data_IF_515178829829
#
_entry.id   IF_515178829829
#
_cell.length_a   1.000
_cell.length_b   1.000
_cell.length_c   1.000
_cell.angle_alpha   90.00
_cell.angle_beta   90.00
_cell.angle_gamma   90.00
#
_symmetry.space_group_name_H-M   'P 1'
#
loop_
_entity.id
_entity.type
_entity.pdbx_description
1 polymer ?
#
# COMPACT_ATOMS: atom_id res chain seq x y z
N UNK A 1 16.09 2.02 6.59
CA UNK A 1 14.76 0.97 5.18
C UNK A 1 14.24 2.22 4.86
N UNK A 2 13.95 1.99 3.27
CA UNK A 2 13.62 2.84 2.21
C UNK A 2 12.07 2.28 2.28
N UNK A 3 11.29 3.64 2.38
CA UNK A 3 9.56 3.44 2.45
C UNK A 3 9.40 4.42 1.12
N UNK A 4 7.68 3.93 0.85
CA UNK A 4 7.15 5.06 -0.26
C UNK A 4 5.72 5.33 0.44
N UNK A 5 5.64 6.34 0.28
CA UNK A 5 4.34 7.21 0.50
C UNK A 5 3.25 7.19 -0.27
N UNK A 6 2.04 6.91 -0.42
CA UNK A 6 0.72 7.18 -0.78
C UNK A 6 0.03 7.79 -0.45
N UNK A 7 -0.06 9.33 -0.18
CA UNK A 7 -1.20 10.27 0.02
C UNK A 7 -2.59 10.15 -0.86
N UNK A 8 -3.99 9.71 -0.44
CA UNK A 8 -5.31 9.72 -1.54
C UNK A 8 -5.68 10.76 -0.55
N UNK A 9 -5.73 11.49 0.01
CA UNK A 9 -6.80 12.81 0.54
C UNK A 9 -7.00 13.47 -0.64
N UNK A 10 -5.51 13.92 -1.50
CA UNK A 10 -6.40 14.83 -2.56
C UNK A 10 -7.10 13.99 -3.61
N UNK A 11 -7.23 12.82 -3.77
CA UNK A 11 -7.81 12.52 -5.13
C UNK A 11 -8.92 11.79 -4.47
N UNK A 12 -9.61 11.74 -3.42
CA UNK A 12 -10.33 11.08 -2.79
C UNK A 12 -11.88 10.46 -3.37
N UNK A 13 -12.30 12.00 -4.42
CA UNK A 13 -13.27 11.96 -5.28
C UNK A 13 -13.38 11.53 -6.51
N UNK A 14 -11.71 10.94 -6.84
CA UNK A 14 -11.45 10.42 -8.14
C UNK A 14 -11.09 9.22 -8.43
N UNK A 15 -12.24 8.51 -8.40
CA UNK A 15 -12.26 6.70 -8.53
C UNK A 15 -11.28 6.01 -9.06
N UNK A 16 -11.13 6.57 -10.07
CA UNK A 16 -9.97 5.46 -11.50
C UNK A 16 -8.58 6.02 -11.16
N UNK A 17 -8.33 7.41 -10.40
CA UNK A 17 -7.03 7.94 -10.37
C UNK A 17 -6.64 7.30 -8.82
N UNK A 18 -7.24 6.86 -7.71
CA UNK A 18 -7.10 6.14 -6.67
C UNK A 18 -6.36 4.79 -7.11
N UNK A 19 -6.98 3.79 -8.20
CA UNK A 19 -6.71 2.58 -8.69
C UNK A 19 -5.53 2.71 -9.33
N UNK A 20 -5.29 3.79 -9.99
CA UNK A 20 -4.45 4.10 -10.47
C UNK A 20 -2.28 4.20 -9.81
N UNK A 21 -2.78 4.96 -8.78
CA UNK A 21 -1.99 5.23 -8.22
C UNK A 21 -1.75 4.38 -7.35
N UNK A 22 -2.64 3.66 -6.68
CA UNK A 22 -2.42 2.60 -5.77
C UNK A 22 -1.66 1.12 -6.93
N UNK A 23 -1.73 0.89 -7.98
CA UNK A 23 -1.34 -0.17 -8.57
C UNK A 23 0.34 1.05 -9.20
N UNK A 24 0.75 2.19 -9.44
CA UNK A 24 1.50 2.91 -9.73
C UNK A 24 2.70 2.53 -8.17
N UNK A 25 2.42 2.52 -7.45
CA UNK A 25 2.84 2.71 -5.89
C UNK A 25 3.40 1.55 -5.75
N UNK A 26 2.61 -0.09 -5.63
CA UNK A 26 2.72 -0.95 -5.63
C UNK A 26 4.34 -1.94 -6.42
N UNK A 27 3.69 -1.21 -7.73
CA UNK A 27 4.54 -1.64 -8.88
C UNK A 27 6.29 -1.04 -8.71
N UNK A 28 6.06 0.10 -8.41
CA UNK A 28 7.13 1.11 -7.84
C UNK A 28 8.11 0.12 -6.57
N UNK A 29 7.22 -0.23 -5.68
CA UNK A 29 7.62 -0.83 -4.61
C UNK A 29 8.79 -2.43 -5.18
N UNK A 30 7.78 -2.84 -5.91
CA UNK A 30 8.16 -3.84 -6.43
C UNK A 30 9.70 -3.64 -7.59
N UNK A 31 9.68 -3.13 -8.05
CA UNK A 31 10.58 -2.78 -9.07
C UNK A 31 11.96 -2.10 -8.51
N UNK A 32 11.46 -1.14 -7.35
CA UNK A 32 13.26 -0.77 -6.60
C UNK A 32 13.60 -2.07 -5.30
N UNK A 33 12.61 -2.66 -5.03
CA UNK A 33 12.60 -3.70 -4.12
C UNK A 33 13.04 -2.95 -2.79
N UNK A 34 11.35 -1.68 -2.51
CA UNK A 34 10.74 -1.27 -1.45
C UNK A 34 10.39 -2.33 -0.31
N UNK A 35 10.53 -2.38 0.87
CA UNK A 35 10.07 -3.43 1.62
C UNK A 35 8.64 -2.66 2.29
N UNK A 36 8.33 -1.48 2.37
CA UNK A 36 7.51 -0.99 2.99
C UNK A 36 6.69 0.26 2.21
N UNK A 37 5.64 0.66 1.93
CA UNK A 37 4.20 1.11 1.37
C UNK A 37 3.42 1.76 2.62
N UNK A 38 3.12 3.06 2.61
CA UNK A 38 2.65 3.45 3.62
C UNK A 38 1.47 4.38 2.75
N UNK A 39 0.14 3.65 3.22
CA UNK A 39 -0.79 4.43 2.10
C UNK A 39 -1.57 5.16 3.26
N UNK A 40 -1.88 6.47 2.87
CA UNK A 40 -2.82 7.38 3.38
C UNK A 40 -4.30 7.49 3.32
N UNK A 41 -4.93 6.40 3.24
CA UNK A 41 -6.53 6.93 2.87
C UNK A 41 -7.23 7.95 3.32
N UNK A 42 -6.84 8.33 4.46
CA UNK A 42 -7.49 9.30 5.78
C UNK A 42 -8.27 8.97 6.84
N UNK A 43 -8.78 9.58 7.24
CA UNK A 43 -9.54 9.45 8.81
C UNK A 43 -11.16 9.76 8.73
N UNK A 44 -11.75 9.74 7.13
CA UNK A 44 -13.08 10.24 7.03
C UNK A 44 -13.81 9.02 6.98
N UNK A 45 -15.14 8.87 6.20
CA UNK A 45 -16.09 7.41 6.41
C UNK A 45 -15.74 6.49 6.07
N UNK A 46 -14.35 6.25 6.20
CA UNK A 46 -13.59 4.85 6.27
C UNK A 46 -13.87 4.56 4.76
N UNK A 47 -15.13 5.18 3.89
CA UNK A 47 -15.15 4.45 2.02
C UNK A 47 -13.56 4.18 1.55
N UNK A 48 -13.16 5.40 1.49
CA UNK A 48 -11.85 5.41 0.34
C UNK A 48 -10.88 3.98 1.19
N UNK A 49 -10.90 3.53 2.57
CA UNK A 49 -9.93 2.91 3.33
C UNK A 49 -10.85 1.38 2.99
N UNK A 50 -11.96 1.38 2.45
CA UNK A 50 -12.54 0.34 1.87
C UNK A 50 -12.10 0.19 0.88
N UNK A 51 -12.09 0.78 -0.04
CA UNK A 51 -12.30 0.75 -1.74
C UNK A 51 -9.98 0.22 -1.89
N UNK A 52 -9.24 0.85 -0.64
CA UNK A 52 -7.98 0.42 -0.52
C UNK A 52 -7.74 -0.85 -0.61
N UNK A 53 -8.55 -1.58 0.91
CA UNK A 53 -8.22 -2.40 0.69
C UNK A 53 -9.02 -3.87 0.00
N UNK A 54 -9.98 -3.37 -0.84
CA UNK A 54 -10.29 -4.17 -2.15
C UNK A 54 -9.47 -4.35 -3.00
N UNK A 55 -8.59 -3.30 -3.37
CA UNK A 55 -7.74 -3.21 -4.50
C UNK A 55 -6.43 -4.23 -4.14
N UNK A 56 -6.15 -4.26 -2.44
CA UNK A 56 -4.97 -4.97 -2.18
C UNK A 56 -5.55 -6.55 -2.16
N UNK A 57 -7.05 -6.70 -1.58
CA UNK A 57 -7.25 -8.46 -1.66
C UNK A 57 -7.35 -9.00 -3.30
N UNK A 58 -7.24 -7.95 -4.31
CA UNK A 58 -6.86 -8.77 -6.07
C UNK A 58 -6.37 -9.18 -5.56
N UNK A 59 -6.20 -10.58 -6.13
CA UNK A 59 -5.29 -11.72 -6.25
C UNK A 59 -4.14 -11.61 -7.28
N UNK A 60 -3.69 -10.97 -7.99
CA UNK A 60 -2.86 -10.37 -8.71
C UNK A 60 -2.00 -9.46 -8.17
N UNK A 61 -2.72 -8.80 -7.04
CA UNK A 61 -2.29 -7.63 -6.16
C UNK A 61 -1.22 -8.32 -4.98
N UNK A 62 -2.35 -9.07 -4.26
CA UNK A 62 -2.11 -10.02 -3.07
C UNK A 62 -0.81 -10.77 -3.25
N UNK A 63 -0.49 -11.43 -4.63
CA UNK A 63 0.66 -11.97 -4.67
C UNK A 63 2.02 -11.19 -4.68
N UNK A 64 1.97 -10.18 -4.45
CA UNK A 64 3.19 -9.09 -4.46
C UNK A 64 3.73 -8.71 -3.42
N UNK A 65 3.39 -9.07 -2.21
CA UNK A 65 2.96 -8.38 -1.32
C UNK A 65 3.27 -9.65 0.08
N UNK A 66 3.64 -9.69 0.90
CA UNK A 66 4.01 -10.81 2.21
C UNK A 66 2.36 -10.35 3.53
N UNK A 67 2.13 -9.10 3.64
CA UNK A 67 1.41 -9.12 4.56
C UNK A 67 0.63 -7.20 4.70
N UNK A 68 -0.22 -7.02 5.59
CA UNK A 68 -0.81 -5.49 4.97
C UNK A 68 -0.82 -5.25 6.73
N UNK A 69 -0.41 -4.32 7.68
CA UNK A 69 -0.70 -3.88 8.98
C UNK A 69 -1.51 -2.69 9.11
N UNK A 70 -2.87 -3.33 9.81
CA UNK A 70 -3.72 -1.67 10.16
C UNK A 70 -3.36 -1.10 11.24
N UNK A 71 -2.84 0.23 10.69
CA UNK A 71 -2.37 1.09 12.24
C UNK A 71 -3.87 1.33 12.94
N UNK A 72 -3.34 0.64 14.28
CA UNK A 72 -4.05 0.91 15.35
C UNK A 72 -4.49 2.00 15.93
N UNK A 73 -3.31 3.14 15.84
CA UNK A 73 -2.92 4.04 16.76
C UNK A 73 -3.77 5.18 15.71
N UNK A 74 -3.75 4.74 14.72
CA UNK A 74 -4.22 6.26 13.66
C UNK A 74 -4.88 5.57 12.08
N UNK A 75 -5.77 5.00 12.45
CA UNK A 75 -6.90 4.42 11.70
C UNK A 75 -7.06 5.07 10.01
N UNK A 76 -6.26 6.25 9.85
CA UNK A 76 -6.24 6.94 8.68
C UNK A 76 -4.89 5.91 7.97
N UNK A 77 -4.00 5.30 8.20
CA UNK A 77 -3.43 5.19 7.81
C UNK A 77 -3.11 3.20 7.35
N UNK A 78 -2.48 2.37 6.90
CA UNK A 78 -2.77 1.26 5.91
C UNK A 78 -0.40 1.21 5.53
N UNK A 79 -0.15 -0.13 6.20
CA UNK A 79 1.12 -0.44 5.50
C UNK A 79 1.05 -1.80 5.19
N UNK A 80 1.79 -1.68 3.49
CA UNK A 80 1.98 -2.83 3.19
C UNK A 80 3.53 -3.44 3.39
N UNK A 81 3.61 -4.59 3.46
CA UNK A 81 5.04 -5.17 3.85
C UNK A 81 5.11 -6.44 2.58
N UNK A 82 6.51 -5.94 1.97
CA UNK A 82 6.91 -6.73 1.18
C UNK A 82 8.36 -7.78 1.21
N UNK A 83 8.34 -8.97 0.54
CA UNK A 83 9.17 -9.64 1.06
C UNK A 83 10.17 -10.10 -0.50
N UNK A 84 11.20 -9.13 -0.45
CA UNK A 84 11.57 -9.43 -1.42
C UNK A 84 12.80 -10.28 -1.60
N UNK A 85 13.06 -11.59 -1.87
CA UNK A 85 13.87 -12.40 -1.47
C UNK A 85 15.34 -12.28 -1.80
N UNK A 86 16.05 -10.97 -1.73
CA UNK A 86 16.65 -11.25 -1.76
C UNK A 86 17.51 -9.81 -0.73
N UNK A 87 17.68 -9.91 0.72
CA UNK A 87 18.93 -9.19 1.42
C UNK A 87 19.33 -10.52 2.40
N UNK A 88 20.40 -10.82 1.55
CA UNK A 88 21.75 -11.57 3.04
C UNK A 88 21.48 -11.98 4.07
N UNK A 89 21.02 -13.29 4.02
CA UNK A 89 21.42 -14.31 4.95
C UNK A 89 22.19 -14.74 4.74
N UNK A 90 23.28 -13.87 5.24
CA UNK A 90 24.68 -14.29 5.56
C UNK A 90 24.99 -13.84 7.43
N UNK A 91 24.02 -14.56 8.15
CA UNK A 91 24.74 -14.73 9.52
C UNK A 91 24.68 -15.98 10.27
#
# INVERSE_FOLDING_TARGET
MAKLVLDLHDIYNKGDQIEKALKDVIDEAVAKKIDLVEIIPGKGSGQLKKKVLRFLDQKEVKALYHRVDKDSKNFGRLFVHFQHKDKRKKR
#
